data_IF_565601893641
#
_entry.id   IF_565601893641
#
_cell.length_a   1.000
_cell.length_b   1.000
_cell.length_c   1.000
_cell.angle_alpha   90.00
_cell.angle_beta   90.00
_cell.angle_gamma   90.00
#
_symmetry.space_group_name_H-M   'P 1'
#
loop_
_entity.id
_entity.type
_entity.pdbx_description
1 polymer ?
#
# COMPACT_ATOMS: atom_id res chain seq x y z
N UNK A 1 -2.82 -21.47 -50.47
CA UNK A 1 -2.06 -20.49 -50.32
C UNK A 1 -1.97 -19.36 -50.36
N UNK A 2 -2.33 -18.48 -49.71
CA UNK A 2 -2.86 -17.58 -48.31
C UNK A 2 -3.72 -16.49 -47.86
N UNK A 3 -5.07 -16.80 -47.69
CA UNK A 3 -5.83 -15.56 -47.38
C UNK A 3 -5.04 -14.60 -45.95
N UNK A 4 -4.93 -13.89 -45.91
CA UNK A 4 -4.74 -12.92 -44.85
C UNK A 4 -6.14 -12.44 -44.52
N UNK A 5 -5.68 -13.08 -42.77
CA UNK A 5 -7.03 -12.46 -41.81
C UNK A 5 -6.75 -10.96 -41.55
N UNK A 6 -7.81 -10.30 -42.16
CA UNK A 6 -7.97 -8.89 -41.13
C UNK A 6 -8.38 -9.26 -39.70
N UNK A 7 -8.00 -7.54 -38.94
CA UNK A 7 -8.75 -7.56 -37.74
C UNK A 7 -10.24 -7.59 -37.50
N UNK A 8 -10.51 -8.97 -36.56
CA UNK A 8 -11.44 -8.73 -35.59
C UNK A 8 -12.51 -7.07 -35.38
N UNK A 9 -13.53 -6.73 -36.10
CA UNK A 9 -14.51 -6.16 -35.37
C UNK A 9 -15.44 -6.77 -34.94
N UNK A 10 -15.02 -6.82 -33.41
CA UNK A 10 -16.14 -7.04 -32.68
C UNK A 10 -17.23 -6.22 -32.76
N UNK A 11 -17.97 -6.01 -33.39
CA UNK A 11 -19.23 -4.99 -33.44
C UNK A 11 -20.48 -5.86 -32.64
N UNK A 12 -20.43 -5.79 -31.42
CA UNK A 12 -21.44 -6.42 -30.37
C UNK A 12 -21.67 -5.09 -29.34
N UNK A 13 -22.89 -4.52 -29.41
CA UNK A 13 -23.35 -3.83 -28.40
C UNK A 13 -22.84 -4.46 -26.85
N UNK A 14 -22.46 -4.03 -25.41
CA UNK A 14 -22.76 -4.15 -24.52
C UNK A 14 -24.04 -5.12 -24.47
N UNK A 15 -25.02 -4.12 -24.40
CA UNK A 15 -26.51 -4.68 -23.97
C UNK A 15 -27.04 -5.95 -24.70
N UNK A 16 -26.31 -6.61 -26.08
CA UNK A 16 -26.38 -8.09 -26.06
C UNK A 16 -25.84 -9.34 -25.09
N UNK A 17 -24.40 -8.44 -24.52
CA UNK A 17 -24.06 -9.72 -23.58
C UNK A 17 -24.53 -9.69 -22.39
N UNK A 18 -25.92 -8.72 -21.77
CA UNK A 18 -26.30 -9.01 -20.65
C UNK A 18 -27.84 -9.17 -20.43
N UNK A 19 -28.50 -9.34 -21.70
CA UNK A 19 -29.47 -10.10 -22.15
C UNK A 19 -29.73 -12.20 -22.05
N UNK A 20 -28.43 -12.41 -21.23
CA UNK A 20 -28.31 -13.58 -21.33
C UNK A 20 -28.44 -14.23 -20.20
N UNK A 21 -28.72 -13.78 -19.27
CA UNK A 21 -28.74 -14.44 -17.36
C UNK A 21 -28.96 -13.65 -17.12
N UNK A 22 -30.39 -13.47 -16.76
CA UNK A 22 -31.09 -13.18 -15.63
C UNK A 22 -32.56 -14.42 -15.56
N UNK A 23 -32.77 -15.30 -14.79
CA UNK A 23 -34.03 -16.13 -14.53
C UNK A 23 -34.85 -15.30 -13.61
N UNK A 24 -36.30 -15.11 -13.57
CA UNK A 24 -37.33 -14.15 -13.47
C UNK A 24 -37.59 -14.85 -12.12
N UNK A 25 -37.09 -15.41 -10.89
CA UNK A 25 -37.75 -15.61 -8.78
C UNK A 25 -37.04 -14.50 -8.30
N UNK A 26 -38.12 -14.24 -7.98
CA UNK A 26 -38.43 -13.95 -6.00
C UNK A 26 -37.75 -12.07 -5.43
N UNK A 27 -38.35 -11.42 -5.90
CA UNK A 27 -38.91 -9.94 -5.11
C UNK A 27 -39.54 -10.02 -4.14
N UNK A 28 -38.53 -9.71 -2.91
CA UNK A 28 -39.35 -9.22 -1.16
C UNK A 28 -39.53 -8.12 -1.32
N UNK A 29 -41.01 -7.88 -1.20
CA UNK A 29 -41.71 -6.26 -1.53
C UNK A 29 -41.36 -5.92 0.06
N UNK A 30 -40.74 -4.70 0.17
CA UNK A 30 -40.87 -3.71 1.45
C UNK A 30 -41.01 -2.35 1.17
N UNK A 31 -42.16 -2.50 2.08
CA UNK A 31 -43.37 -1.16 1.85
C UNK A 31 -42.52 0.09 2.57
N UNK A 32 -42.72 0.96 0.93
CA UNK A 32 -41.89 2.84 1.46
C UNK A 32 -43.02 3.68 1.98
N UNK A 33 -42.95 4.38 2.70
CA UNK A 33 -43.91 5.18 3.47
C UNK A 33 -43.61 6.18 2.43
N UNK A 34 -45.12 6.71 2.36
CA UNK A 34 -45.80 7.70 1.44
C UNK A 34 -45.51 9.06 1.56
N UNK A 35 -43.96 9.91 1.36
CA UNK A 35 -44.21 11.62 1.83
C UNK A 35 -45.15 12.23 0.72
N UNK A 36 -45.62 13.33 0.60
CA UNK A 36 -46.53 14.21 0.09
C UNK A 36 -45.58 14.84 -0.39
N UNK A 37 -45.87 14.94 -1.72
CA UNK A 37 -44.98 15.92 -2.36
C UNK A 37 -45.29 17.25 -2.93
N UNK A 38 -44.65 18.34 -3.30
CA UNK A 38 -44.74 19.56 -3.77
C UNK A 38 -44.49 19.32 -4.99
N UNK A 39 -45.56 19.85 -5.88
CA UNK A 39 -45.52 19.54 -7.61
C UNK A 39 -44.54 20.48 -8.12
N UNK A 40 -43.74 19.91 -8.66
CA UNK A 40 -42.33 20.56 -9.79
C UNK A 40 -42.68 19.61 -10.95
N UNK A 41 -43.12 19.90 -12.18
CA UNK A 41 -43.60 19.20 -13.57
C UNK A 41 -41.66 18.61 -13.77
N UNK A 42 -41.64 17.68 -12.96
CA UNK A 42 -40.43 16.79 -13.98
C UNK A 42 -40.62 16.39 -15.32
N UNK A 43 -39.98 16.28 -16.01
CA UNK A 43 -40.16 15.86 -17.32
C UNK A 43 -39.87 14.00 -17.38
N UNK A 44 -41.08 13.65 -18.66
CA UNK A 44 -40.79 12.30 -18.43
C UNK A 44 -39.73 12.03 -18.60
N UNK A 45 -38.66 12.49 -19.18
CA UNK A 45 -37.62 12.06 -19.40
C UNK A 45 -36.95 11.87 -17.66
N UNK A 46 -36.56 12.59 -16.98
CA UNK A 46 -36.24 12.65 -15.41
C UNK A 46 -37.51 11.60 -14.64
N UNK A 47 -38.08 11.51 -15.28
CA UNK A 47 -39.09 10.10 -14.63
C UNK A 47 -38.55 8.70 -14.93
N UNK A 48 -38.66 8.44 -16.25
CA UNK A 48 -37.74 6.85 -17.26
C UNK A 48 -36.64 7.40 -16.59
N UNK A 49 -35.44 8.02 -15.96
CA UNK A 49 -34.04 7.73 -15.56
C UNK A 49 -34.35 7.38 -13.92
N UNK A 50 -34.55 7.77 -13.52
CA UNK A 50 -35.30 7.98 -11.91
C UNK A 50 -36.33 6.23 -11.70
N UNK A 51 -36.60 5.74 -12.98
CA UNK A 51 -37.02 4.13 -12.77
C UNK A 51 -36.05 3.16 -13.19
N UNK A 52 -34.99 3.72 -14.51
CA UNK A 52 -33.73 3.38 -14.84
C UNK A 52 -32.77 2.63 -13.36
N UNK A 53 -32.67 4.12 -12.86
CA UNK A 53 -31.87 3.63 -11.77
C UNK A 53 -32.07 3.05 -10.46
N UNK A 54 -33.43 2.89 -9.89
CA UNK A 54 -34.29 2.12 -9.53
C UNK A 54 -34.29 0.26 -9.73
N UNK A 55 -33.98 0.47 -11.07
CA UNK A 55 -33.90 -0.99 -11.55
C UNK A 55 -32.75 -1.38 -11.47
N UNK A 56 -31.24 -0.63 -11.80
CA UNK A 56 -30.28 -0.69 -11.47
C UNK A 56 -29.70 -0.79 -9.85
N UNK A 57 -30.68 -0.70 -9.04
CA UNK A 57 -29.89 -0.65 -7.44
C UNK A 57 -30.34 -1.68 -7.01
N UNK A 58 -31.62 -2.58 -7.96
CA UNK A 58 -32.16 -3.65 -7.28
C UNK A 58 -31.21 -4.64 -8.26
N UNK A 59 -30.99 -4.69 -9.54
CA UNK A 59 -29.69 -5.66 -10.17
C UNK A 59 -28.50 -5.91 -9.77
N UNK A 60 -28.21 -4.77 -9.39
CA UNK A 60 -26.28 -4.09 -9.07
C UNK A 60 -26.33 -4.50 -7.96
N UNK A 61 -25.20 -5.05 -7.00
CA UNK A 61 -24.53 -5.16 -5.82
C UNK A 61 -24.20 -3.35 -4.95
N UNK A 62 -24.19 -3.28 -4.19
CA UNK A 62 -24.13 -1.91 -3.53
C UNK A 62 -23.23 -1.55 -4.17
N UNK A 63 -22.02 -2.36 -4.18
CA UNK A 63 -20.59 -1.20 -5.00
C UNK A 63 -20.73 -1.39 -6.32
N UNK A 64 -21.13 -2.00 -7.42
CA UNK A 64 -21.38 -1.70 -8.59
C UNK A 64 -22.19 -0.57 -8.83
N UNK A 65 -23.48 -0.35 -7.53
CA UNK A 65 -24.37 1.14 -7.79
C UNK A 65 -23.72 2.11 -7.74
N UNK A 66 -23.16 2.05 -6.92
CA UNK A 66 -22.28 3.60 -6.43
C UNK A 66 -21.33 3.45 -7.48
N UNK A 67 -20.54 2.68 -7.94
CA UNK A 67 -19.47 3.20 -9.49
C UNK A 67 -20.37 3.70 -10.27
N UNK A 68 -21.54 3.05 -10.70
CA UNK A 68 -22.08 3.57 -11.95
C UNK A 68 -23.16 5.37 -11.60
N UNK A 69 -23.40 5.32 -10.13
CA UNK A 69 -23.71 6.37 -9.74
C UNK A 69 -22.52 7.52 -9.93
N UNK A 70 -21.82 7.03 -9.23
CA UNK A 70 -20.44 8.05 -9.53
C UNK A 70 -20.37 8.89 -10.98
N UNK A 71 -20.24 7.34 -11.68
CA UNK A 71 -19.77 7.33 -13.26
C UNK A 71 -21.16 8.50 -14.15
N UNK A 72 -22.44 8.09 -13.89
CA UNK A 72 -23.72 9.32 -14.06
C UNK A 72 -23.26 10.58 -13.36
N UNK A 73 -22.79 10.93 -12.71
CA UNK A 73 -22.71 12.04 -12.18
C UNK A 73 -21.69 12.56 -12.36
N UNK A 74 -20.44 12.05 -12.91
CA UNK A 74 -19.71 13.10 -13.51
C UNK A 74 -19.83 13.03 -15.08
N UNK A 75 -20.69 12.23 -15.77
CA UNK A 75 -20.78 12.38 -17.39
C UNK A 75 -22.26 13.71 -17.02
N UNK A 76 -22.96 13.95 -15.89
CA UNK A 76 -24.33 15.36 -15.92
C UNK A 76 -23.37 15.91 -15.44
N UNK A 77 -22.03 15.57 -14.77
CA UNK A 77 -20.94 16.96 -14.69
C UNK A 77 -20.55 18.02 -15.82
N UNK A 78 -20.16 17.24 -16.67
CA UNK A 78 -19.01 16.55 -17.62
C UNK A 78 -19.59 17.87 -18.99
N UNK A 79 -20.78 17.71 -19.03
CA UNK A 79 -21.85 18.62 -19.60
C UNK A 79 -21.47 18.19 -21.68
N UNK A 80 -22.30 18.74 -22.09
CA UNK A 80 -21.99 17.70 -23.82
C UNK A 80 -20.62 18.36 -24.30
N UNK A 81 -19.82 17.75 -24.96
CA UNK A 81 -18.62 17.69 -25.18
C UNK A 81 -18.44 17.71 -26.65
N UNK A 82 -17.95 19.03 -27.53
CA UNK A 82 -17.95 19.04 -28.65
C UNK A 82 -17.35 18.48 -29.69
N UNK A 83 -17.28 17.53 -30.66
CA UNK A 83 -16.55 16.60 -31.58
C UNK A 83 -15.12 17.12 -31.50
N UNK A 84 -14.82 18.42 -31.98
CA UNK A 84 -13.25 19.05 -31.88
C UNK A 84 -12.86 19.02 -30.30
N UNK A 85 -13.94 19.36 -29.25
CA UNK A 85 -13.10 19.08 -27.95
C UNK A 85 -12.72 17.74 -27.42
N UNK A 86 -13.92 16.75 -28.37
CA UNK A 86 -13.02 15.10 -27.77
C UNK A 86 -11.99 14.73 -28.34
N UNK A 87 -11.63 15.78 -29.60
CA UNK A 87 -10.47 15.72 -30.60
C UNK A 87 -9.30 16.35 -30.04
N UNK A 88 -9.44 17.04 -29.31
CA UNK A 88 -8.59 17.82 -28.67
C UNK A 88 -7.78 17.10 -26.94
N UNK A 89 -9.18 16.26 -26.67
CA UNK A 89 -8.48 15.32 -25.44
C UNK A 89 -7.66 14.18 -26.02
N UNK A 90 -7.63 13.95 -27.43
CA UNK A 90 -7.10 12.54 -27.43
C UNK A 90 -5.94 13.06 -28.59
N UNK A 91 -5.95 14.46 -28.94
CA UNK A 91 -4.77 14.89 -29.87
C UNK A 91 -3.31 14.63 -28.87
N UNK A 92 -2.55 13.85 -29.67
CA UNK A 92 -1.45 13.49 -29.46
C UNK A 92 -0.67 14.88 -28.30
N UNK A 93 0.22 15.03 -27.37
CA UNK A 93 0.74 16.22 -26.94
C UNK A 93 1.46 16.58 -27.86
N UNK A 94 1.73 17.81 -28.38
CA UNK A 94 2.13 18.58 -30.00
C UNK A 94 3.64 18.23 -29.86
N UNK A 95 3.93 16.45 -30.40
CA UNK A 95 4.68 15.80 -30.35
C UNK A 95 6.12 16.78 -31.76
N UNK A 96 7.11 17.45 -30.60
CA UNK A 96 7.92 18.22 -31.15
C UNK A 96 8.02 19.89 -30.49
N UNK A 97 7.27 19.70 -30.04
CA UNK A 97 7.22 21.36 -28.89
C UNK A 97 8.05 20.45 -27.45
N UNK A 98 9.66 21.11 -27.57
CA UNK A 98 10.28 20.94 -26.54
C UNK A 98 9.85 21.73 -25.45
N UNK A 99 8.33 21.39 -24.11
CA UNK A 99 8.07 21.63 -23.45
C UNK A 99 9.78 22.10 -22.39
N UNK A 100 9.76 23.60 -22.33
CA UNK A 100 10.80 24.20 -21.36
C UNK A 100 10.71 23.43 -20.35
N UNK A 101 11.14 22.60 -19.65
CA UNK A 101 11.15 22.03 -18.42
C UNK A 101 11.45 23.13 -17.40
N UNK A 102 10.77 22.94 -16.10
CA UNK A 102 10.70 23.59 -15.33
C UNK A 102 12.06 24.20 -14.68
N UNK A 103 13.04 23.62 -15.43
CA UNK A 103 14.67 24.12 -14.74
C UNK A 103 15.06 24.82 -16.19
N UNK A 104 14.21 24.59 -17.41
CA UNK A 104 14.73 25.87 -18.68
C UNK A 104 13.96 27.09 -18.42
N UNK A 105 13.08 26.71 -17.99
CA UNK A 105 12.21 28.34 -18.02
C UNK A 105 13.04 28.75 -16.27
N UNK A 106 13.65 28.04 -15.21
CA UNK A 106 14.15 29.00 -14.43
C UNK A 106 15.39 29.11 -14.86
N UNK A 107 16.15 28.68 -15.86
CA UNK A 107 17.40 29.02 -16.62
C UNK A 107 17.73 30.07 -17.70
N UNK A 108 16.49 30.05 -18.32
CA UNK A 108 16.50 31.31 -19.09
C UNK A 108 14.94 32.56 -19.24
N UNK A 109 14.36 32.75 -17.52
CA UNK A 109 13.99 33.23 -17.10
C UNK A 109 15.36 34.32 -15.82
N UNK A 110 16.34 33.84 -16.12
CA UNK A 110 17.47 34.72 -15.00
C UNK A 110 17.85 35.21 -16.37
N UNK A 111 18.30 36.19 -16.60
CA UNK A 111 18.82 37.29 -17.63
C UNK A 111 20.61 36.90 -16.90
N UNK A 112 20.75 36.81 -16.41
CA UNK A 112 21.91 35.96 -15.05
C UNK A 112 22.29 34.71 -15.80
N UNK A 113 23.12 34.56 -16.98
CA UNK A 113 23.96 33.48 -17.11
C UNK A 113 25.21 32.76 -16.24
N UNK A 114 25.24 33.19 -14.76
CA UNK A 114 25.88 32.86 -14.41
C UNK A 114 24.84 31.69 -13.28
N UNK A 115 23.63 31.84 -13.28
CA UNK A 115 22.60 30.70 -12.67
C UNK A 115 22.44 29.68 -13.60
N UNK A 116 22.66 29.42 -15.07
CA UNK A 116 22.69 28.46 -15.72
C UNK A 116 23.19 27.77 -15.82
N UNK A 117 24.98 28.73 -15.56
CA UNK A 117 26.31 28.36 -15.54
C UNK A 117 26.29 27.25 -14.27
N UNK A 118 26.11 27.67 -13.45
CA UNK A 118 25.83 26.80 -11.80
C UNK A 118 25.55 25.68 -12.00
N UNK A 119 24.22 25.56 -12.82
CA UNK A 119 23.48 24.79 -13.03
C UNK A 119 23.62 23.44 -14.16
N UNK A 120 24.52 24.12 -14.86
CA UNK A 120 25.07 22.86 -16.31
C UNK A 120 26.15 21.79 -15.88
N UNK A 121 26.42 21.45 -14.72
CA UNK A 121 27.46 20.48 -14.33
C UNK A 121 26.25 19.73 -13.56
N UNK A 122 25.18 19.84 -13.23
CA UNK A 122 24.20 19.29 -13.34
C UNK A 122 22.88 18.78 -14.05
N UNK A 123 23.17 18.69 -15.05
CA UNK A 123 22.39 18.61 -16.09
C UNK A 123 23.05 17.13 -16.82
N UNK A 124 23.98 17.04 -16.69
CA UNK A 124 24.43 15.59 -16.91
C UNK A 124 24.83 14.55 -16.44
N UNK A 125 24.32 14.83 -14.98
CA UNK A 125 24.60 13.68 -13.81
C UNK A 125 23.33 12.57 -13.58
N UNK A 126 24.10 11.84 -14.57
CA UNK A 126 22.79 10.63 -14.40
C UNK A 126 22.83 9.61 -12.94
N UNK A 127 21.40 9.13 -12.92
CA UNK A 127 20.78 8.75 -11.49
C UNK A 127 22.16 7.59 -10.96
N UNK A 128 22.68 6.89 -11.90
CA UNK A 128 24.21 5.97 -11.59
C UNK A 128 25.22 6.59 -11.16
N UNK A 129 25.93 8.05 -11.69
CA UNK A 129 26.36 9.10 -11.66
C UNK A 129 26.37 9.64 -9.99
N UNK A 130 24.85 9.62 -9.44
CA UNK A 130 24.75 10.61 -8.00
C UNK A 130 25.31 9.37 -7.48
N UNK A 131 24.73 7.84 -7.48
CA UNK A 131 24.45 7.10 -6.97
C UNK A 131 26.34 6.54 -6.22
N UNK A 132 26.93 6.24 -7.76
CA UNK A 132 28.31 6.28 -6.90
C UNK A 132 29.16 7.46 -6.65
N UNK A 133 28.55 8.37 -6.53
CA UNK A 133 29.34 9.45 -5.73
C UNK A 133 28.83 9.35 -4.24
N UNK A 134 27.30 9.35 -4.12
CA UNK A 134 26.46 9.26 -2.85
C UNK A 134 27.32 8.06 -2.05
N UNK A 135 27.66 6.99 -3.03
CA UNK A 135 28.29 5.10 -2.23
C UNK A 135 29.74 5.94 -1.42
N UNK A 136 30.52 6.31 -2.76
CA UNK A 136 31.52 6.85 -1.94
C UNK A 136 32.11 7.99 -1.20
N UNK A 137 30.74 8.76 -0.71
CA UNK A 137 30.95 10.45 0.14
C UNK A 137 30.10 9.28 1.20
N UNK A 138 29.23 8.40 1.25
CA UNK A 138 28.94 7.92 2.57
C UNK A 138 29.70 7.42 3.51
N UNK A 139 29.80 7.96 4.69
CA UNK A 139 30.88 7.19 6.01
C UNK A 139 30.31 5.20 5.72
N UNK A 140 31.81 4.84 6.19
CA UNK A 140 31.48 3.48 6.09
C UNK A 140 30.13 3.09 7.19
N UNK A 141 30.40 3.60 8.01
CA UNK A 141 28.94 3.53 9.09
C UNK A 141 27.73 3.58 8.40
N UNK A 142 27.51 4.64 7.48
CA UNK A 142 25.70 4.91 6.65
C UNK A 142 26.12 3.68 5.94
N UNK A 143 26.73 3.34 4.92
CA UNK A 143 26.63 1.82 4.35
C UNK A 143 26.44 0.68 5.26
N UNK A 144 26.87 0.36 6.52
CA UNK A 144 26.35 -0.66 7.39
C UNK A 144 25.26 -0.60 8.19
N UNK A 145 24.60 0.79 7.94
CA UNK A 145 23.56 1.06 8.32
C UNK A 145 22.27 0.95 7.37
N UNK A 146 22.62 1.31 6.05
CA UNK A 146 21.62 1.01 5.26
C UNK A 146 21.50 -0.66 4.52
N UNK A 147 22.78 -1.47 4.96
CA UNK A 147 22.55 -2.80 4.72
C UNK A 147 21.81 -3.25 6.01
N UNK A 148 22.03 -2.91 7.37
CA UNK A 148 21.16 -3.48 8.62
C UNK A 148 19.88 -2.69 8.48
N UNK A 149 19.04 -2.00 7.88
CA UNK A 149 17.89 -1.36 7.69
C UNK A 149 17.63 -2.15 6.04
N UNK A 150 17.74 -2.21 5.33
CA UNK A 150 17.42 -3.23 4.32
C UNK A 150 16.93 -4.94 5.12
N UNK A 151 17.52 -5.26 5.90
CA UNK A 151 18.00 -6.96 5.97
C UNK A 151 16.92 -6.51 7.24
N UNK A 152 16.83 -5.28 8.46
CA UNK A 152 15.36 -4.96 8.97
C UNK A 152 14.01 -5.10 8.47
N UNK A 153 14.21 -4.17 7.54
CA UNK A 153 13.18 -4.12 6.91
C UNK A 153 12.77 -5.66 5.92
N UNK A 154 13.19 -6.74 5.30
CA UNK A 154 12.87 -7.20 4.90
C UNK A 154 12.65 -8.36 5.94
N UNK A 155 13.22 -8.63 6.90
CA UNK A 155 12.68 -9.07 8.39
C UNK A 155 11.30 -8.89 8.96
N UNK A 156 11.15 -7.30 8.34
CA UNK A 156 10.09 -6.46 9.08
C UNK A 156 8.82 -7.34 7.87
N UNK A 157 9.34 -7.63 7.03
CA UNK A 157 8.00 -7.52 6.07
C UNK A 157 7.70 -9.23 5.86
N UNK A 158 8.31 -10.11 6.80
CA UNK A 158 8.05 -11.61 6.58
C UNK A 158 7.18 -11.72 8.00
N UNK A 159 7.15 -10.47 8.78
CA UNK A 159 5.80 -10.55 9.79
C UNK A 159 5.08 -10.86 9.80
N UNK A 160 4.09 -11.59 10.30
CA UNK A 160 2.50 -11.87 10.02
C UNK A 160 2.02 -10.21 9.67
N UNK A 161 0.79 -10.09 9.30
CA UNK A 161 0.42 -9.09 8.88
C UNK A 161 -0.60 -8.39 10.17
N UNK A 162 -0.88 -9.43 11.23
CA UNK A 162 -2.13 -9.31 12.23
C UNK A 162 -0.84 -8.79 13.35
N UNK A 163 0.45 -9.13 13.25
CA UNK A 163 1.49 -9.15 14.61
C UNK A 163 2.36 -7.52 14.69
N UNK A 164 2.33 -7.54 12.79
CA UNK A 164 2.65 -5.49 12.48
C UNK A 164 1.80 -4.68 12.73
N UNK A 165 0.20 -5.00 12.73
CA UNK A 165 -0.97 -4.28 13.10
C UNK A 165 -0.90 -4.15 14.27
N UNK A 166 -0.51 -5.42 15.61
CA UNK A 166 -0.44 -4.68 16.69
C UNK A 166 0.88 -4.32 17.52
N UNK A 167 1.70 -4.39 17.07
CA UNK A 167 2.79 -3.68 17.10
C UNK A 167 3.43 -2.19 16.44
N UNK A 168 2.37 -1.72 15.33
CA UNK A 168 2.03 -0.63 15.07
C UNK A 168 1.14 0.10 15.89
N UNK A 169 -0.03 -0.03 16.31
CA UNK A 169 -1.20 0.67 16.76
C UNK A 169 -1.10 0.81 18.21
N UNK A 170 -0.80 -0.16 18.91
CA UNK A 170 -0.91 -0.68 20.62
C UNK A 170 -0.06 -0.59 21.42
N UNK A 171 1.65 -0.68 20.55
CA UNK A 171 2.61 -1.38 21.55
C UNK A 171 2.63 -0.28 22.62
N UNK A 172 2.65 -0.63 24.04
CA UNK A 172 3.10 -0.44 25.29
C UNK A 172 4.97 -0.06 24.74
N UNK A 173 5.46 1.07 24.80
CA UNK A 173 6.93 1.24 23.92
C UNK A 173 7.82 1.34 24.94
N UNK A 174 7.28 1.27 26.49
CA UNK A 174 8.60 0.70 27.34
C UNK A 174 8.63 -1.00 27.54
N UNK A 175 7.26 -1.10 27.72
CA UNK A 175 7.69 -3.20 27.44
C UNK A 175 8.09 -3.36 26.10
N UNK A 176 8.13 -3.00 25.15
CA UNK A 176 8.29 -3.83 23.94
C UNK A 176 10.03 -3.36 23.68
N UNK A 177 10.35 -2.31 24.51
CA UNK A 177 11.72 -2.30 24.49
C UNK A 177 12.53 -3.12 25.43
N UNK A 178 11.72 -3.66 26.81
CA UNK A 178 12.32 -4.57 27.29
C UNK A 178 11.98 -6.16 26.70
N UNK A 179 11.16 -6.73 25.74
CA UNK A 179 10.99 -7.44 25.00
C UNK A 179 12.00 -7.89 23.98
N UNK A 180 11.79 -7.06 23.48
CA UNK A 180 12.49 -6.80 21.92
C UNK A 180 14.25 -6.70 22.58
N UNK A 181 14.79 -5.94 23.72
CA UNK A 181 15.66 -6.54 24.59
C UNK A 181 16.24 -7.83 25.06
N UNK A 182 15.09 -8.33 24.96
CA UNK A 182 15.33 -10.18 26.05
C UNK A 182 15.51 -10.86 24.80
N UNK A 183 14.85 -10.84 23.89
CA UNK A 183 14.83 -11.69 22.69
C UNK A 183 16.03 -11.50 21.48
N UNK A 184 16.47 -9.96 21.72
CA UNK A 184 17.46 -9.73 20.80
C UNK A 184 18.88 -10.44 21.14
N UNK A 185 19.09 -10.28 22.94
CA UNK A 185 20.24 -11.15 23.83
C UNK A 185 20.02 -12.49 23.23
N UNK A 186 18.94 -13.23 23.58
CA UNK A 186 18.49 -14.42 23.31
C UNK A 186 18.59 -14.82 21.90
N UNK A 187 18.53 -14.05 20.96
CA UNK A 187 18.92 -14.48 19.50
C UNK A 187 20.50 -14.46 19.19
N UNK A 188 20.96 -13.43 19.94
CA UNK A 188 22.92 -13.00 19.74
C UNK A 188 23.31 -14.27 20.75
N UNK A 189 22.54 -15.13 21.39
CA UNK A 189 23.22 -16.07 22.42
C UNK A 189 23.42 -17.33 21.39
N UNK A 190 21.97 -17.79 20.96
CA UNK A 190 21.51 -18.58 20.32
C UNK A 190 22.93 -18.63 18.85
N UNK A 191 23.12 -17.55 18.37
CA UNK A 191 23.74 -17.23 16.68
C UNK A 191 25.50 -17.55 17.68
N UNK A 192 25.95 -17.65 18.62
CA UNK A 192 27.16 -17.67 18.90
C UNK A 192 27.20 -19.52 19.54
N UNK A 193 26.48 -19.59 20.34
CA UNK A 193 26.42 -21.19 20.92
C UNK A 193 26.10 -22.35 20.00
N UNK A 194 25.24 -21.67 19.16
CA UNK A 194 24.24 -22.84 17.91
C UNK A 194 23.41 -23.64 18.22
N UNK A 195 22.27 -23.60 16.97
CA UNK A 195 21.15 -23.91 17.59
C UNK A 195 21.31 -25.61 18.52
N UNK A 196 20.00 -25.37 19.45
CA UNK A 196 19.48 -26.27 20.51
C UNK A 196 20.93 -25.99 21.15
N UNK A 197 21.84 -25.47 22.21
CA UNK A 197 22.93 -25.25 23.46
C UNK A 197 22.22 -24.57 23.90
N UNK A 198 21.30 -23.14 23.77
CA UNK A 198 20.74 -22.37 24.71
C UNK A 198 18.96 -23.15 24.92
N UNK A 199 18.93 -22.94 26.24
CA UNK A 199 17.86 -23.21 26.65
C UNK A 199 16.29 -22.38 26.49
N UNK A 200 15.32 -22.54 26.59
CA UNK A 200 14.01 -22.60 25.68
C UNK A 200 14.07 -20.94 26.89
N UNK A 201 13.50 -20.10 25.73
CA UNK A 201 13.38 -18.53 26.90
C UNK A 201 11.95 -18.31 27.02
N UNK A 202 12.01 -18.25 28.70
CA UNK A 202 10.26 -18.41 29.43
C UNK A 202 9.86 -16.73 29.46
N UNK A 203 9.05 -16.93 28.84
CA UNK A 203 8.67 -14.90 29.44
C UNK A 203 7.05 -15.26 29.79
N UNK A 204 6.76 -14.79 31.40
CA UNK A 204 5.28 -14.75 31.67
C UNK A 204 4.81 -14.04 31.39
N UNK A 205 3.94 -13.89 30.64
CA UNK A 205 2.90 -12.63 29.89
C UNK A 205 1.38 -12.99 30.46
N UNK A 206 0.78 -12.24 31.19
CA UNK A 206 -0.83 -12.17 31.74
C UNK A 206 -1.46 -12.02 30.72
N UNK A 207 -1.14 -11.23 29.86
CA UNK A 207 -2.35 -10.03 28.47
C UNK A 207 -2.49 -11.01 27.17
N UNK A 208 -3.14 -11.47 26.71
CA UNK A 208 -3.09 -11.85 25.36
C UNK A 208 -2.85 -10.98 24.57
N UNK A 209 -2.40 -9.23 24.91
CA UNK A 209 -2.39 -8.56 24.12
C UNK A 209 -0.21 -8.66 23.98
N UNK A 210 0.03 -8.52 24.95
CA UNK A 210 1.42 -8.75 25.31
C UNK A 210 1.95 -10.08 24.66
N UNK A 211 1.13 -11.02 24.30
CA UNK A 211 1.72 -12.77 24.34
C UNK A 211 2.00 -12.14 22.64
N UNK A 212 0.66 -11.75 21.87
CA UNK A 212 0.90 -11.18 20.66
C UNK A 212 1.74 -10.47 19.69
N UNK A 213 2.17 -9.00 20.71
CA UNK A 213 3.37 -8.73 20.53
C UNK A 213 5.14 -9.44 20.58
N UNK A 214 4.61 -10.09 21.52
CA UNK A 214 5.91 -10.65 21.97
C UNK A 214 6.28 -12.53 20.15
N UNK A 215 5.04 -12.57 19.98
CA UNK A 215 5.05 -13.71 18.71
C UNK A 215 5.76 -12.78 17.70
N UNK A 216 4.92 -11.62 17.59
CA UNK A 216 5.70 -10.79 16.57
C UNK A 216 7.09 -10.16 16.59
N UNK A 217 7.28 -9.97 17.57
CA UNK A 217 8.90 -9.79 18.09
C UNK A 217 9.90 -11.27 17.94
N UNK A 218 9.31 -12.03 18.33
CA UNK A 218 10.15 -13.37 17.60
C UNK A 218 10.37 -13.53 16.51
N UNK A 219 9.13 -13.33 15.23
CA UNK A 219 9.00 -13.71 14.24
C UNK A 219 9.83 -12.86 13.67
N UNK A 220 10.29 -11.51 13.70
CA UNK A 220 10.83 -10.91 13.42
C UNK A 220 13.26 -11.19 13.63
N UNK A 221 12.94 -11.71 14.58
CA UNK A 221 14.49 -12.32 14.61
C UNK A 221 14.00 -13.69 14.68
N UNK A 222 13.10 -14.35 13.41
CA UNK A 222 13.08 -15.35 13.23
C UNK A 222 13.16 -16.68 14.26
N UNK A 223 12.60 -16.28 15.55
CA UNK A 223 12.46 -17.17 15.98
C UNK A 223 11.15 -17.82 16.56
N UNK A 224 10.68 -19.08 17.23
CA UNK A 224 9.67 -19.70 17.40
C UNK A 224 9.20 -19.51 18.81
N UNK A 225 8.06 -19.03 19.14
CA UNK A 225 7.23 -18.42 20.27
C UNK A 225 6.08 -19.45 20.40
N UNK A 226 6.07 -20.29 21.48
CA UNK A 226 5.00 -20.90 21.97
C UNK A 226 4.17 -20.75 23.09
N UNK A 227 2.97 -19.86 23.01
CA UNK A 227 2.12 -20.11 24.35
C UNK A 227 1.68 -21.07 25.03
N UNK A 228 1.76 -21.91 26.16
CA UNK A 228 1.14 -22.39 27.13
C UNK A 228 0.29 -21.95 28.22
N UNK A 229 -0.29 -23.39 29.15
CA UNK A 229 -0.81 -22.92 30.17
C UNK A 229 -0.09 -23.79 30.96
N UNK A 230 0.72 -23.12 32.39
CA UNK A 230 1.31 -23.88 33.29
C UNK A 230 0.84 -23.60 34.43
N UNK A 231 0.54 -24.27 35.20
CA UNK A 231 -0.09 -24.03 36.52
C UNK A 231 -1.31 -23.12 36.87
N UNK A 232 -1.97 -22.32 35.62
CA UNK A 232 -3.52 -21.89 35.23
C UNK A 232 -2.59 -20.14 35.01
N UNK A 233 -1.19 -19.80 35.27
CA UNK A 233 -0.48 -18.95 33.75
C UNK A 233 -0.01 -19.43 32.83
N UNK A 234 -0.47 -17.79 32.03
CA UNK A 234 -0.06 -18.17 30.81
C UNK A 234 1.72 -17.72 30.32
N UNK A 235 2.08 -18.96 29.88
CA UNK A 235 4.00 -19.11 30.04
C UNK A 235 3.71 -18.89 28.18
N UNK A 236 5.04 -18.14 28.14
CA UNK A 236 5.28 -18.15 26.57
C UNK A 236 6.69 -18.41 26.87
N UNK A 237 7.09 -19.76 25.81
CA UNK A 237 8.00 -20.26 25.77
C UNK A 237 8.52 -19.54 24.47
N UNK A 238 10.14 -19.25 24.17
CA UNK A 238 10.91 -18.79 22.84
C UNK A 238 12.00 -19.90 22.80
N UNK A 239 11.76 -20.61 21.60
CA UNK A 239 12.81 -21.71 21.16
C UNK A 239 13.54 -20.86 20.18
N UNK A 240 14.98 -21.11 20.22
CA UNK A 240 15.72 -20.52 19.24
C UNK A 240 15.60 -21.76 18.01
N UNK A 241 15.53 -20.82 16.49
CA UNK A 241 15.50 -22.23 15.40
C UNK A 241 16.48 -21.49 15.15
N UNK A 242 16.95 -22.60 14.13
CA UNK A 242 18.62 -22.35 13.50
C UNK A 242 17.81 -20.88 12.00
N UNK A 243 18.27 -20.33 11.67
CA UNK A 243 18.04 -19.43 10.17
C UNK A 243 17.73 -20.35 9.28
N UNK A 244 17.59 -20.67 8.03
CA UNK A 244 17.59 -21.81 6.99
C UNK A 244 18.70 -20.55 6.60
N UNK A 245 19.33 -21.06 5.62
CA UNK A 245 20.49 -20.69 4.52
C UNK A 245 20.03 -19.59 3.74
N UNK A 246 18.85 -19.03 4.02
CA UNK A 246 18.45 -17.73 3.79
C UNK A 246 19.16 -16.30 4.20
N UNK A 247 18.72 -16.46 5.42
CA UNK A 247 19.19 -15.48 6.44
C UNK A 247 20.51 -15.46 7.14
N UNK A 248 21.67 -15.86 6.99
CA UNK A 248 22.86 -16.02 7.20
C UNK A 248 23.28 -14.51 7.81
N UNK A 249 22.51 -13.22 7.37
CA UNK A 249 22.93 -12.10 7.44
C UNK A 249 22.93 -12.12 8.41
N UNK A 250 23.28 -11.41 9.68
CA UNK A 250 22.73 -10.95 10.96
C UNK A 250 22.57 -9.42 10.79
N UNK A 251 21.02 -8.90 11.19
CA UNK A 251 20.72 -7.41 11.57
C UNK A 251 20.88 -7.41 12.74
N UNK A 252 22.07 -6.28 12.42
CA UNK A 252 22.15 -5.44 13.83
C UNK A 252 21.30 -4.32 14.06
N UNK A 253 20.13 -4.17 13.76
CA UNK A 253 18.96 -3.13 13.95
C UNK A 253 18.21 -4.16 14.22
N UNK A 254 17.90 -3.18 15.60
CA UNK A 254 16.77 -3.46 16.76
C UNK A 254 14.88 -3.52 15.96
N UNK A 255 14.23 -4.46 16.52
CA UNK A 255 13.28 -4.32 15.99
C UNK A 255 12.33 -1.76 16.48
N UNK A 256 12.54 -2.26 17.62
CA UNK A 256 12.12 -0.73 17.91
C UNK A 256 12.98 0.63 17.88
N UNK A 257 13.83 0.04 17.23
CA UNK A 257 14.70 1.00 16.54
C UNK A 257 14.38 1.10 15.05
N UNK A 258 13.79 0.03 14.60
CA UNK A 258 13.32 -0.16 13.20
C UNK A 258 11.85 0.78 13.22
N UNK A 259 11.19 0.78 14.18
CA UNK A 259 9.61 1.15 14.58
C UNK A 259 9.49 2.36 14.58
N UNK A 260 11.12 2.68 15.80
CA UNK A 260 11.44 4.71 15.78
C UNK A 260 11.37 5.04 14.18
N UNK A 261 12.20 4.58 13.08
CA UNK A 261 12.81 5.16 12.22
C UNK A 261 11.32 5.46 11.13
N UNK A 262 10.43 3.88 11.18
CA UNK A 262 9.32 4.63 10.92
C UNK A 262 8.08 5.34 11.03
N UNK A 263 8.02 5.62 12.30
CA UNK A 263 7.43 6.48 13.39
C UNK A 263 7.73 7.91 12.22
N UNK A 264 9.10 8.34 12.41
CA UNK A 264 10.05 9.46 12.19
C UNK A 264 9.55 9.93 10.94
N UNK A 265 9.41 9.15 9.81
CA UNK A 265 8.81 8.97 8.95
C UNK A 265 7.81 8.97 8.38
N UNK A 266 6.50 8.76 9.03
CA UNK A 266 5.49 9.08 9.05
C UNK A 266 5.23 10.42 8.77
N UNK A 267 4.41 10.75 7.51
CA UNK A 267 3.90 12.29 7.58
C UNK A 267 2.85 13.11 8.64
N UNK A 268 3.22 14.32 9.18
CA UNK A 268 2.32 14.06 10.49
C UNK A 268 0.76 14.10 9.97
N UNK A 269 0.15 14.01 10.75
CA UNK A 269 -1.38 13.79 10.03
C UNK A 269 -2.21 15.58 9.51
N UNK A 270 -2.23 15.49 8.50
CA UNK A 270 -2.87 16.76 8.19
C UNK A 270 -3.64 16.91 9.20
N UNK A 271 -3.72 18.35 9.53
CA UNK A 271 -4.43 18.64 10.32
C UNK A 271 -5.74 19.54 9.91
#
# INVERSE_FOLDING_TARGET
MEEMRGPFLMTSSLAQLWAADVDPQEGRRRKGHKRKGASGSTSMAARAEAEEERRLDFLLGKRAFRRYANEKLLQDLAGPLDADQMAMLYAPPPFGEVQATVLARITEATADNEAARAWEPFRQVDMDMQDSFLRGAAPPSAAKLVTSLAVAQRRWKAVERRLREALRRGADWPLLHEMDAAVGAYADAGLEEGAGACDDLEMQLDDAFHRLMLHGVCQYYELVATTSVCGGEHVTRVRYRRPGRRSDEPCHMRLTELLGQMHANMPAPIS
#
